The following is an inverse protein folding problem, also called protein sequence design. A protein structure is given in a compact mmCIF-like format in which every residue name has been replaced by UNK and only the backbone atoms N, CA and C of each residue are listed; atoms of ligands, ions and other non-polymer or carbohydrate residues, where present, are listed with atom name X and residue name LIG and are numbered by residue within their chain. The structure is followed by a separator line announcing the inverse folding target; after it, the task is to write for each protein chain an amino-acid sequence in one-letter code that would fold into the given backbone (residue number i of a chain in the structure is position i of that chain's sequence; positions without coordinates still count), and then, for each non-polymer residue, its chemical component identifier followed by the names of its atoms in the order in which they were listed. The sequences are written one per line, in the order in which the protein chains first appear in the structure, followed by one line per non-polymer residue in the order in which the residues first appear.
data_IF_497049608714
#
_entry.id   IF_497049608714
#
_cell.length_a   1.000
_cell.length_b   1.000
_cell.length_c   1.000
_cell.angle_alpha   90.00
_cell.angle_beta   90.00
_cell.angle_gamma   90.00
#
_symmetry.space_group_name_H-M   'P 1'
#
loop_
_entity.id
_entity.type
_entity.pdbx_description
1 polymer ?
#
# COMPACT_ATOMS: atom_id res chain seq x y z
N UNK A 1 52.75 28.18 8.45
CA UNK A 1 52.10 27.70 7.40
C UNK A 1 50.45 27.80 6.72
N UNK A 2 50.98 28.32 5.28
CA UNK A 2 49.75 28.63 4.36
C UNK A 2 49.05 27.54 4.24
N UNK A 3 47.28 28.11 3.92
CA UNK A 3 46.27 26.75 3.33
C UNK A 3 46.73 26.18 2.01
N UNK A 4 47.39 26.40 1.33
CA UNK A 4 47.91 25.83 0.04
C UNK A 4 48.54 24.39 0.89
N UNK A 5 49.33 24.38 1.71
CA UNK A 5 50.39 23.66 2.54
C UNK A 5 49.57 22.73 3.14
N UNK A 6 48.68 23.06 3.90
CA UNK A 6 47.96 22.24 4.74
C UNK A 6 46.96 20.67 3.30
N UNK A 7 46.37 21.57 2.57
CA UNK A 7 45.75 21.21 1.25
C UNK A 7 46.50 19.84 0.91
N UNK A 8 47.92 20.45 0.02
CA UNK A 8 48.65 19.44 -0.45
C UNK A 8 49.41 18.06 0.48
N UNK A 9 49.38 18.69 2.50
CA UNK A 9 49.96 17.48 2.65
C UNK A 9 48.78 16.36 2.83
N UNK A 10 47.52 17.33 3.31
CA UNK A 10 46.22 16.42 2.88
C UNK A 10 46.04 15.16 1.49
N UNK A 11 46.53 15.54 0.92
CA UNK A 11 45.94 15.03 -0.70
C UNK A 11 47.33 13.81 -0.78
N UNK A 12 48.76 14.38 -0.28
CA UNK A 12 49.50 13.43 -0.52
C UNK A 12 49.08 11.99 0.99
N UNK A 13 48.50 12.34 1.81
CA UNK A 13 48.40 11.92 3.02
C UNK A 13 47.23 10.79 2.44
N UNK A 14 46.45 11.06 1.28
CA UNK A 14 45.16 10.62 0.75
C UNK A 14 45.87 9.62 -0.58
N UNK A 15 46.85 10.09 -1.03
CA UNK A 15 47.74 8.96 -2.17
C UNK A 15 48.20 8.46 -1.53
N UNK A 16 48.77 8.31 -0.73
CA UNK A 16 49.46 7.23 0.23
C UNK A 16 48.88 6.24 1.13
N UNK A 17 47.51 6.35 1.57
CA UNK A 17 46.75 5.80 1.71
C UNK A 17 46.20 4.66 1.02
N UNK A 18 46.36 4.91 -0.26
CA UNK A 18 45.92 4.24 -1.61
C UNK A 18 44.71 4.06 -1.85
N UNK A 19 43.94 3.30 -2.56
CA UNK A 19 42.58 3.44 -3.15
C UNK A 19 41.79 3.27 -1.65
N UNK A 20 40.89 3.63 -1.19
CA UNK A 20 39.92 2.83 -0.18
C UNK A 20 39.54 1.08 -0.65
N UNK A 21 39.41 0.35 -0.04
CA UNK A 21 39.14 -1.09 -0.18
C UNK A 21 37.76 -1.08 -0.09
N UNK A 22 37.57 -1.38 -2.18
CA UNK A 22 36.24 -1.79 -2.23
C UNK A 22 35.86 -2.88 -1.81
N UNK A 23 34.52 -2.15 -0.84
CA UNK A 23 33.61 -2.82 -0.63
C UNK A 23 33.02 -4.73 -0.42
N UNK A 24 32.99 -5.82 0.19
CA UNK A 24 32.46 -7.22 -0.23
C UNK A 24 31.58 -6.94 -1.43
N UNK A 25 31.88 -7.66 -2.49
CA UNK A 25 30.49 -8.55 -3.27
C UNK A 25 30.05 -8.66 -2.47
N UNK A 26 28.38 -8.05 -2.99
CA UNK A 26 26.88 -8.98 -2.37
C UNK A 26 27.22 -10.29 -3.13
N UNK A 27 26.52 -11.04 -1.85
CA UNK A 27 25.88 -12.07 -2.36
C UNK A 27 24.72 -12.30 -3.08
N UNK A 28 24.85 -12.46 -4.48
CA UNK A 28 23.76 -12.33 -5.36
C UNK A 28 22.76 -13.59 -5.22
N UNK A 29 23.00 -14.75 -4.76
CA UNK A 29 22.18 -16.07 -4.30
C UNK A 29 21.34 -15.66 -3.29
N UNK A 30 21.97 -14.80 -2.15
CA UNK A 30 21.12 -14.18 -1.27
C UNK A 30 19.69 -13.93 -1.61
N UNK A 31 18.33 -14.00 -0.66
CA UNK A 31 16.96 -13.51 -1.09
C UNK A 31 17.24 -12.38 -0.61
N UNK A 32 16.83 -11.39 -1.25
CA UNK A 32 16.63 -9.50 -1.25
C UNK A 32 15.53 -9.86 -0.28
N UNK A 33 14.56 -10.36 0.04
CA UNK A 33 13.66 -10.48 1.23
C UNK A 33 14.07 -11.09 2.14
N UNK A 34 13.38 -10.92 3.42
CA UNK A 34 13.61 -11.71 4.46
C UNK A 34 12.59 -13.42 3.96
N UNK A 35 12.44 -14.32 4.82
CA UNK A 35 11.29 -15.21 4.54
C UNK A 35 9.57 -14.83 5.28
N UNK A 36 8.80 -14.84 4.38
CA UNK A 36 7.54 -14.61 5.01
C UNK A 36 7.41 -15.70 6.51
N UNK A 37 6.75 -15.42 7.28
CA UNK A 37 6.20 -15.76 8.11
C UNK A 37 5.62 -17.42 7.78
N UNK A 38 6.19 -18.29 8.67
CA UNK A 38 4.94 -19.23 7.91
C UNK A 38 3.53 -19.75 8.28
N UNK A 39 2.90 -18.39 8.29
CA UNK A 39 1.41 -17.87 8.30
C UNK A 39 1.18 -17.86 6.98
N UNK A 40 -0.47 -18.03 6.51
CA UNK A 40 -0.84 -17.57 5.37
C UNK A 40 -0.75 -16.49 4.59
N UNK A 41 -0.79 -16.12 3.18
CA UNK A 41 -0.57 -15.11 2.79
C UNK A 41 -1.73 -14.23 2.93
N UNK A 42 -3.01 -14.44 2.78
CA UNK A 42 -4.15 -13.42 2.87
C UNK A 42 -4.03 -12.95 4.80
N UNK A 43 -3.73 -13.44 5.42
CA UNK A 43 -3.19 -13.40 6.98
C UNK A 43 -2.46 -12.56 7.27
N UNK A 44 -1.37 -12.91 6.32
CA UNK A 44 0.00 -11.71 6.24
C UNK A 44 -0.24 -10.67 5.81
N UNK A 45 -0.79 -10.58 4.66
CA UNK A 45 -1.35 -9.41 3.94
C UNK A 45 -2.26 -8.46 5.05
N UNK A 46 -3.60 -9.03 5.56
CA UNK A 46 -4.23 -8.04 6.74
C UNK A 46 -3.42 -7.83 7.76
N UNK A 47 -2.56 -8.14 8.01
CA UNK A 47 -1.98 -8.00 9.51
C UNK A 47 -0.51 -6.67 8.52
N UNK A 48 -0.20 -7.23 7.80
CA UNK A 48 0.34 -5.38 7.32
C UNK A 48 -0.19 -4.29 6.72
N UNK A 49 -1.33 -4.63 6.42
CA UNK A 49 -2.42 -3.51 5.77
C UNK A 49 -2.78 -3.07 6.91
N UNK A 50 -2.91 -3.29 7.81
CA UNK A 50 -3.97 -2.99 9.43
C UNK A 50 -2.67 -2.24 10.02
N UNK A 51 -1.18 -2.71 9.92
CA UNK A 51 0.05 -2.29 10.62
C UNK A 51 -0.12 -0.90 10.29
N UNK A 52 -0.36 -0.43 8.76
CA UNK A 52 -0.05 0.53 8.00
C UNK A 52 -1.55 2.12 8.46
N UNK A 53 -2.22 1.04 8.85
CA UNK A 53 -3.36 2.01 9.51
C UNK A 53 -4.57 1.34 8.46
N UNK A 54 -4.28 0.60 7.64
CA UNK A 54 -5.76 0.18 6.62
C UNK A 54 -6.91 -0.64 7.40
N UNK A 55 -7.96 -0.24 7.06
CA UNK A 55 -9.11 -1.27 7.37
C UNK A 55 -9.13 -2.29 6.69
N UNK A 56 -9.28 -3.55 7.55
CA UNK A 56 -9.26 -5.29 6.66
C UNK A 56 -10.78 -5.54 7.10
N UNK A 57 -11.44 -6.24 6.20
CA UNK A 57 -12.81 -7.23 6.43
C UNK A 57 -12.42 -7.90 5.66
N UNK A 58 -13.04 -9.48 6.06
CA UNK A 58 -13.05 -10.57 5.52
C UNK A 58 -14.60 -10.70 5.83
N UNK A 59 -14.71 -10.75 4.12
CA UNK A 59 -16.11 -11.73 3.99
C UNK A 59 -16.75 -12.96 3.48
N UNK A 60 -17.06 -13.92 3.84
CA UNK A 60 -17.12 -15.53 4.00
C UNK A 60 -18.42 -15.73 2.57
N UNK A 61 -19.27 -14.85 2.78
CA UNK A 61 -20.47 -14.57 1.87
C UNK A 61 -21.27 -13.00 1.33
N UNK A 62 -21.35 -13.08 0.35
CA UNK A 62 -22.21 -11.48 -0.58
C UNK A 62 -23.10 -11.15 0.39
N UNK A 63 -23.72 -11.99 1.14
CA UNK A 63 -24.59 -11.27 2.28
C UNK A 63 -23.79 -10.79 3.26
N UNK A 64 -22.74 -11.00 3.88
CA UNK A 64 -21.76 -10.63 5.05
C UNK A 64 -21.37 -9.36 4.57
N UNK A 65 -20.21 -9.46 3.16
CA UNK A 65 -20.08 -8.27 2.43
C UNK A 65 -21.00 -6.69 2.36
N UNK A 66 -22.09 -7.30 1.92
CA UNK A 66 -23.33 -6.12 2.41
C UNK A 66 -23.59 -5.58 3.32
N UNK A 67 -23.66 -6.25 4.32
CA UNK A 67 -24.05 -6.09 5.73
C UNK A 67 -22.54 -5.17 6.38
N UNK A 68 -21.94 -5.45 6.13
CA UNK A 68 -20.89 -5.22 6.45
C UNK A 68 -19.77 -3.56 5.69
N UNK A 69 -20.39 -3.43 4.55
CA UNK A 69 -20.01 -2.90 3.64
C UNK A 69 -21.36 -1.77 4.44
N UNK A 70 -22.28 -1.95 4.31
CA UNK A 70 -23.61 -0.77 4.78
C UNK A 70 -23.31 -0.30 5.96
N UNK A 71 -22.96 -1.25 6.94
CA UNK A 71 -22.80 -0.58 8.26
C UNK A 71 -21.24 0.30 8.54
N UNK A 72 -20.67 -0.25 7.52
CA UNK A 72 -18.88 1.14 7.57
C UNK A 72 -19.66 2.37 6.80
N UNK A 73 -20.37 2.10 5.66
CA UNK A 73 -20.70 3.18 4.76
C UNK A 73 -21.70 4.51 5.80
N UNK A 74 -22.84 3.71 6.71
CA UNK A 74 -23.32 4.78 7.68
C UNK A 74 -22.58 5.09 8.38
N UNK A 75 -21.18 4.50 9.26
CA UNK A 75 -20.44 5.29 9.84
C UNK A 75 -20.14 6.14 9.36
N UNK A 76 -19.48 5.85 8.45
CA UNK A 76 -18.15 7.00 7.85
C UNK A 76 -18.88 7.67 6.17
N UNK A 77 -19.96 7.68 5.71
CA UNK A 77 -20.25 8.81 5.06
C UNK A 77 -21.10 9.89 5.47
N UNK A 78 -20.21 10.87 4.88
CA UNK A 78 -21.04 11.96 5.16
C UNK A 78 -22.43 12.24 4.90
N UNK A 79 -23.16 13.52 5.59
CA UNK A 79 -24.21 13.98 5.21
C UNK A 79 -24.29 14.26 4.08
N UNK A 80 -25.68 14.02 2.95
CA UNK A 80 -25.35 14.76 1.59
C UNK A 80 -24.13 14.03 0.76
N UNK A 81 -23.45 13.07 0.97
CA UNK A 81 -21.94 12.60 0.30
C UNK A 81 -22.50 11.33 0.18
N UNK A 82 -21.95 11.22 -1.34
CA UNK A 82 -22.35 9.24 -2.19
C UNK A 82 -20.87 8.48 -2.25
N UNK A 83 -21.40 7.26 -2.13
CA UNK A 83 -20.57 6.15 -2.27
C UNK A 83 -20.28 5.59 -3.90
N UNK A 84 -19.42 6.19 -4.81
CA UNK A 84 -19.21 5.38 -5.74
C UNK A 84 -18.71 4.53 -6.50
N UNK A 85 -19.28 3.62 -7.41
CA UNK A 85 -18.93 2.40 -8.13
C UNK A 85 -18.58 2.18 -9.89
N UNK A 86 -17.62 2.37 -10.15
CA UNK A 86 -17.59 1.90 -12.14
C UNK A 86 -17.83 1.13 -12.81
N UNK A 87 -17.03 0.12 -12.21
CA UNK A 87 -16.93 -1.05 -12.35
C UNK A 87 -17.53 -2.03 -12.71
N UNK A 88 -18.61 -2.26 -13.71
CA UNK A 88 -19.29 -3.19 -14.27
C UNK A 88 -19.34 -4.65 -12.64
N UNK A 89 -18.29 -4.99 -13.05
CA UNK A 89 -18.33 -6.62 -12.44
C UNK A 89 -18.20 -6.41 -10.17
N UNK A 90 -18.15 -5.07 -9.47
CA UNK A 90 -18.74 -4.77 -8.62
C UNK A 90 -19.62 -4.32 -8.37
N UNK A 91 -20.21 -3.51 -9.61
CA UNK A 91 -21.84 -2.81 -9.78
C UNK A 91 -22.98 -4.43 -9.49
N UNK A 92 -22.92 -5.19 -10.10
CA UNK A 92 -23.38 -6.41 -10.31
C UNK A 92 -23.08 -7.22 -8.62
N UNK A 93 -21.72 -7.20 -8.00
CA UNK A 93 -21.73 -7.63 -6.82
C UNK A 93 -22.36 -7.25 -5.73
N UNK A 94 -22.50 -5.57 -6.00
CA UNK A 94 -22.80 -4.74 -5.01
C UNK A 94 -24.85 -4.62 -5.11
N UNK A 95 -24.94 -4.99 -6.42
CA UNK A 95 -26.39 -5.50 -6.21
C UNK A 95 -26.90 -6.37 -5.69
N UNK A 96 -26.35 -7.50 -5.93
CA UNK A 96 -26.47 -8.59 -5.51
C UNK A 96 -26.44 -8.67 -3.54
N UNK A 97 -25.74 -7.73 -3.56
CA UNK A 97 -25.01 -7.67 -2.03
C UNK A 97 -26.14 -6.76 -1.32
N UNK A 98 -27.12 -5.89 -1.84
CA UNK A 98 -28.37 -4.92 -1.39
C UNK A 98 -27.65 -3.27 -1.24
N UNK A 99 -26.43 -3.40 -1.52
CA UNK A 99 -25.95 -1.94 -1.03
C UNK A 99 -26.07 -0.91 -2.42
N UNK A 100 -26.38 0.07 -2.04
CA UNK A 100 -26.90 1.05 -2.91
C UNK A 100 -25.41 1.82 -3.24
N UNK A 101 -25.10 2.30 -4.43
CA UNK A 101 -24.05 3.24 -5.39
C UNK A 101 -24.63 3.78 -5.98
N UNK A 102 -23.89 4.75 -6.63
CA UNK A 102 -23.60 5.63 -7.55
C UNK A 102 -23.13 5.74 -9.11
N UNK A 103 -23.69 5.35 -9.87
CA UNK A 103 -22.16 5.47 -10.92
C UNK A 103 -22.40 6.16 -12.03
N UNK A 104 -22.97 7.51 -11.82
CA UNK A 104 -22.65 8.53 -13.08
C UNK A 104 -21.89 9.88 -12.01
N UNK A 105 -21.24 10.55 -13.17
CA UNK A 105 -20.42 11.95 -12.88
C UNK A 105 -21.03 13.00 -12.45
N UNK A 106 -22.61 12.72 -12.19
CA UNK A 106 -23.45 13.91 -11.85
C UNK A 106 -23.00 14.13 -10.88
N UNK A 107 -22.78 15.59 -10.14
CA UNK A 107 -22.11 16.13 -9.07
C UNK A 107 -21.14 15.45 -8.27
N UNK A 108 -20.20 14.31 -9.12
CA UNK A 108 -19.22 13.58 -8.63
C UNK A 108 -18.14 14.42 -7.64
N UNK A 109 -17.58 15.65 -8.26
CA UNK A 109 -16.79 16.07 -7.61
C UNK A 109 -17.20 16.89 -6.32
N UNK A 110 -19.07 17.18 -6.10
CA UNK A 110 -19.35 17.70 -4.79
C UNK A 110 -19.54 16.96 -4.10
N UNK A 111 -20.13 15.45 -4.48
CA UNK A 111 -21.01 14.98 -3.66
C UNK A 111 -19.84 13.25 -3.41
N UNK A 112 -18.74 13.25 -3.88
CA UNK A 112 -18.02 12.25 -3.87
C UNK A 112 -17.30 11.92 -2.23
N UNK A 113 -17.39 10.91 -1.52
CA UNK A 113 -16.54 10.69 -0.47
C UNK A 113 -15.69 9.78 -0.48
N UNK A 114 -16.65 8.23 -0.82
CA UNK A 114 -16.31 7.05 -0.83
C UNK A 114 -16.31 6.51 -2.26
N UNK A 115 -15.27 5.71 -3.03
CA UNK A 115 -15.05 4.97 -3.58
C UNK A 115 -14.81 3.35 -3.35
N UNK A 116 -15.46 1.98 -4.29
CA UNK A 116 -15.21 1.15 -4.60
C UNK A 116 -14.10 0.47 -5.59
N UNK A 117 -13.18 -0.31 -5.77
CA UNK A 117 -12.43 -0.40 -6.53
C UNK A 117 -12.12 -2.09 -6.70
N UNK A 118 -11.74 -2.76 -7.76
CA UNK A 118 -10.75 -3.93 -7.53
C UNK A 118 -9.28 -3.50 -7.83
N UNK A 119 -8.91 -4.57 -7.60
CA UNK A 119 -7.13 -4.68 -7.88
C UNK A 119 -6.84 -5.78 -8.22
N UNK A 120 -6.20 -6.27 -9.24
CA UNK A 120 -5.66 -7.07 -10.25
C UNK A 120 -4.43 -7.75 -8.47
N UNK A 121 -3.80 -7.65 -7.99
CA UNK A 121 -3.32 -8.59 -7.11
C UNK A 121 -3.36 -7.70 -5.90
N UNK A 122 -2.99 -8.02 -4.78
CA UNK A 122 -2.51 -8.17 -3.36
C UNK A 122 -1.08 -8.71 -2.87
N UNK A 123 -0.06 -7.48 -2.37
CA UNK A 123 1.41 -7.98 -1.93
C UNK A 123 1.05 -8.27 -0.48
N UNK A 124 1.33 -9.60 -0.07
CA UNK A 124 1.24 -9.67 1.41
C UNK A 124 2.77 -9.36 2.17
N UNK A 125 3.74 -9.49 1.55
CA UNK A 125 5.25 -8.82 1.80
C UNK A 125 5.09 -7.13 2.15
N UNK A 126 4.27 -6.97 1.27
CA UNK A 126 4.50 -4.91 1.05
C UNK A 126 3.66 -4.06 1.59
N UNK A 127 3.73 -3.42 2.52
CA UNK A 127 2.83 -2.63 2.90
C UNK A 127 1.30 -3.15 3.68
#
# INVERSE_FOLDING_TARGET
MSSRDTMLARIRTALAAGPAPQPPLPDWAAPVHPPLPEADLAVTFAANFRRIGGEFFYCETVAQLGAELRAWLAERLPEGQQFYVWEPALQELLADAGVPFQTTESDFKAQAAAGLTSCEALVARTR
#
